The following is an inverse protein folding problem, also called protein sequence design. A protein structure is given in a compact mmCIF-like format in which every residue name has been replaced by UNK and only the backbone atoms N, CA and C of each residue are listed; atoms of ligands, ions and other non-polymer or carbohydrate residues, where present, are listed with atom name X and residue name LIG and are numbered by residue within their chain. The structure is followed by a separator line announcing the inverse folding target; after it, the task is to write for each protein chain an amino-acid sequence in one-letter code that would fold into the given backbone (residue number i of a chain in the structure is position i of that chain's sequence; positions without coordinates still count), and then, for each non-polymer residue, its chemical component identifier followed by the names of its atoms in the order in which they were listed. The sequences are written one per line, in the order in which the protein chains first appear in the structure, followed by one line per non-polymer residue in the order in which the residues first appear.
data_IF_350235679583
#
_entry.id   IF_350235679583
#
_cell.length_a   1.000
_cell.length_b   1.000
_cell.length_c   1.000
_cell.angle_alpha   90.00
_cell.angle_beta   90.00
_cell.angle_gamma   90.00
#
_symmetry.space_group_name_H-M   'P 1'
#
loop_
_entity.id
_entity.type
_entity.pdbx_description
1 polymer ?
#
# COMPACT_ATOMS: atom_id res chain seq x y z
N UNK A 1 25.94 12.77 -11.68
CA UNK A 1 25.28 12.58 -12.96
C UNK A 1 25.18 10.62 -12.66
N UNK A 2 24.11 10.35 -12.02
CA UNK A 2 23.94 8.58 -12.76
C UNK A 2 23.63 8.04 -14.43
N UNK A 3 24.57 8.16 -15.07
CA UNK A 3 24.22 8.05 -16.32
C UNK A 3 24.00 6.64 -17.04
N UNK A 4 22.78 6.06 -16.74
CA UNK A 4 22.22 4.84 -17.35
C UNK A 4 21.19 4.72 -16.74
N UNK A 5 20.22 5.40 -16.43
CA UNK A 5 19.27 5.07 -16.52
C UNK A 5 18.01 5.47 -18.17
N UNK A 6 17.43 4.49 -17.99
CA UNK A 6 16.87 4.27 -19.82
C UNK A 6 15.30 5.44 -19.92
N UNK A 7 15.14 5.89 -20.26
CA UNK A 7 13.72 6.53 -20.47
C UNK A 7 13.03 6.55 -21.53
N UNK A 8 11.60 5.98 -21.75
CA UNK A 8 11.02 5.84 -22.56
C UNK A 8 9.47 6.40 -22.85
N UNK A 9 9.29 7.63 -23.27
CA UNK A 9 7.87 8.17 -23.65
C UNK A 9 7.05 7.64 -24.51
N UNK A 10 5.75 7.43 -24.18
CA UNK A 10 4.84 7.19 -25.17
C UNK A 10 3.27 7.90 -25.70
N UNK A 11 3.03 7.48 -26.82
CA UNK A 11 2.52 8.67 -27.44
C UNK A 11 0.96 9.14 -26.50
N UNK A 12 0.50 8.06 -25.83
CA UNK A 12 -0.95 8.12 -24.60
C UNK A 12 -0.06 9.21 -23.38
N UNK A 13 1.24 9.63 -23.33
CA UNK A 13 1.76 10.33 -22.76
C UNK A 13 2.56 9.64 -21.26
N UNK A 14 2.13 8.51 -21.02
CA UNK A 14 2.84 7.33 -20.30
C UNK A 14 4.51 7.92 -20.89
N UNK A 15 5.06 7.84 -19.34
CA UNK A 15 7.09 7.86 -19.22
C UNK A 15 7.04 6.70 -18.48
N UNK A 16 7.93 5.61 -18.77
CA UNK A 16 8.65 4.70 -18.08
C UNK A 16 10.30 4.70 -17.90
N UNK A 17 10.85 4.57 -16.96
CA UNK A 17 12.23 4.69 -16.66
C UNK A 17 12.61 3.51 -16.14
N UNK A 18 13.95 2.78 -16.46
CA UNK A 18 14.06 2.27 -15.82
C UNK A 18 15.52 2.10 -15.15
N UNK A 19 16.00 1.62 -13.85
CA UNK A 19 16.79 2.54 -13.46
C UNK A 19 18.61 1.61 -13.39
N UNK A 20 19.26 1.74 -13.07
CA UNK A 20 20.70 1.30 -12.86
C UNK A 20 20.70 -0.10 -11.71
N UNK A 21 19.63 0.32 -11.00
CA UNK A 21 19.84 -0.71 -9.67
C UNK A 21 18.51 -1.78 -10.61
N UNK A 22 18.02 -2.02 -11.36
CA UNK A 22 16.54 -2.65 -12.01
C UNK A 22 15.58 -2.46 -11.49
N UNK A 23 15.39 -0.70 -10.75
CA UNK A 23 14.00 -1.15 -10.54
C UNK A 23 13.40 -0.07 -11.69
N UNK A 24 11.97 -0.45 -11.93
CA UNK A 24 11.45 0.29 -13.07
C UNK A 24 10.01 1.62 -12.46
N UNK A 25 10.06 2.49 -13.06
CA UNK A 25 9.38 3.62 -12.49
C UNK A 25 7.89 4.07 -13.90
N UNK A 26 7.09 3.69 -13.75
CA UNK A 26 6.28 4.22 -14.65
C UNK A 26 5.43 5.68 -14.35
N UNK A 27 5.77 6.85 -14.91
CA UNK A 27 4.56 7.94 -14.72
C UNK A 27 3.63 8.27 -15.80
N UNK A 28 2.11 7.87 -15.49
CA UNK A 28 1.16 8.14 -16.11
C UNK A 28 0.58 9.57 -16.30
N UNK A 29 -0.24 9.69 -17.38
CA UNK A 29 -0.68 11.31 -17.54
C UNK A 29 -1.52 11.62 -16.56
N UNK A 30 -2.30 10.66 -15.68
CA UNK A 30 -3.16 10.95 -14.13
C UNK A 30 -2.26 11.46 -13.24
N UNK A 31 -1.29 11.08 -13.06
CA UNK A 31 -0.45 11.78 -12.59
C UNK A 31 -0.04 10.40 -11.49
N UNK A 32 -0.56 9.29 -11.90
CA UNK A 32 -0.16 8.03 -11.18
C UNK A 32 0.81 7.62 -11.44
N UNK A 33 1.69 6.78 -10.38
CA UNK A 33 2.50 6.43 -10.34
C UNK A 33 2.75 4.80 -10.01
N UNK A 34 4.13 4.32 -10.64
CA UNK A 34 3.77 2.59 -10.65
C UNK A 34 5.73 2.38 -10.46
N UNK A 35 6.12 1.87 -8.96
CA UNK A 35 7.13 1.52 -9.11
C UNK A 35 7.22 -0.07 -8.94
N UNK A 36 8.11 -0.98 -9.99
CA UNK A 36 8.71 -2.05 -9.78
C UNK A 36 9.60 -2.67 -9.21
N UNK A 37 9.95 -3.33 -7.91
CA UNK A 37 11.00 -3.52 -7.38
C UNK A 37 11.61 -5.12 -7.94
N UNK A 38 12.84 -5.30 -7.77
CA UNK A 38 13.75 -6.61 -7.70
C UNK A 38 13.15 -7.57 -6.82
N UNK A 39 12.33 -7.12 -5.93
CA UNK A 39 11.95 -8.37 -4.66
C UNK A 39 10.40 -8.77 -4.93
N UNK A 40 9.88 -8.07 -6.73
CA UNK A 40 8.74 -8.69 -6.96
C UNK A 40 7.48 -7.53 -6.46
N UNK A 41 7.66 -7.31 -5.35
CA UNK A 41 7.00 -6.00 -4.77
C UNK A 41 6.72 -4.83 -5.94
N UNK A 42 5.42 -3.94 -5.85
CA UNK A 42 4.75 -3.33 -6.64
C UNK A 42 4.27 -2.31 -5.83
N UNK A 43 4.92 -0.91 -5.67
CA UNK A 43 4.46 0.41 -4.95
C UNK A 43 3.15 1.51 -6.10
N UNK A 44 2.14 1.61 -6.08
CA UNK A 44 1.31 1.85 -6.52
C UNK A 44 1.14 3.90 -5.89
N UNK A 45 1.53 4.70 -6.30
CA UNK A 45 1.34 5.97 -6.04
C UNK A 45 0.08 6.80 -6.71
N UNK A 46 -0.97 7.09 -6.08
CA UNK A 46 -2.19 8.04 -7.11
C UNK A 46 -1.62 9.49 -6.62
N UNK A 47 -2.65 10.08 -7.79
CA UNK A 47 -2.53 11.60 -7.78
C UNK A 47 -2.48 12.40 -6.50
N UNK A 48 -3.02 11.79 -5.43
CA UNK A 48 -3.10 12.49 -3.58
C UNK A 48 -2.18 12.54 -3.04
N UNK A 49 -1.34 11.32 -3.50
CA UNK A 49 -0.18 10.94 -2.69
C UNK A 49 -0.43 9.70 -2.16
N UNK A 50 -1.34 9.19 -2.21
CA UNK A 50 -1.93 8.03 -1.37
C UNK A 50 -1.13 6.83 -1.88
N UNK A 51 -0.64 5.52 -1.11
CA UNK A 51 0.38 4.64 -1.66
C UNK A 51 -0.36 3.58 -1.52
N UNK A 52 0.10 2.39 -2.56
CA UNK A 52 -0.29 0.85 -2.41
C UNK A 52 0.97 0.43 -2.60
N UNK A 53 1.42 -0.37 -1.69
CA UNK A 53 2.70 -1.72 -2.04
C UNK A 53 2.13 -2.87 -1.65
N UNK A 54 2.12 -3.58 -2.91
CA UNK A 54 1.54 -4.93 -2.91
C UNK A 54 3.23 -6.26 -2.80
N UNK A 55 3.14 -6.85 -1.54
CA UNK A 55 4.50 -7.34 -1.55
C UNK A 55 4.17 -9.07 -2.43
N UNK A 56 5.43 -9.47 -2.60
CA UNK A 56 4.90 -10.89 -3.42
C UNK A 56 4.12 -11.80 -2.36
N UNK A 57 4.05 -11.99 -0.91
CA UNK A 57 3.48 -13.11 -0.88
C UNK A 57 2.04 -12.66 -0.55
N UNK A 58 1.33 -12.07 -1.01
CA UNK A 58 0.00 -10.93 -0.80
C UNK A 58 -0.27 -10.00 -0.37
N UNK A 59 0.45 -9.56 0.69
CA UNK A 59 0.15 -8.61 1.70
C UNK A 59 0.30 -7.42 0.69
N UNK A 60 -0.55 -6.55 1.85
CA UNK A 60 -1.14 -4.90 0.60
C UNK A 60 -0.96 -4.09 1.92
N UNK A 61 -0.17 -3.14 1.82
CA UNK A 61 -0.05 -2.14 2.67
C UNK A 61 -0.81 -0.60 1.98
N UNK A 62 -1.74 -0.30 2.60
CA UNK A 62 -2.18 1.28 2.01
C UNK A 62 -1.87 2.51 2.74
N UNK A 63 -1.26 3.18 2.41
CA UNK A 63 -1.15 4.25 3.66
C UNK A 63 -1.96 5.91 2.26
N UNK A 64 -3.01 6.60 3.48
CA UNK A 64 -3.89 7.53 2.78
C UNK A 64 -3.26 8.63 4.07
N UNK A 65 -4.38 9.82 4.01
CA UNK A 65 -4.11 10.61 4.84
C UNK A 65 -5.24 9.98 5.96
N UNK A 66 -6.07 9.06 5.89
CA UNK A 66 -7.38 8.79 6.98
C UNK A 66 -6.39 7.44 7.49
N UNK A 67 -5.84 6.74 6.83
CA UNK A 67 -5.39 5.45 7.65
C UNK A 67 -4.03 5.32 7.11
N UNK A 68 -3.18 4.44 7.88
CA UNK A 68 -2.58 3.08 7.42
C UNK A 68 -3.00 1.84 7.82
N UNK A 69 -3.31 1.23 6.43
CA UNK A 69 -3.91 -0.36 6.53
C UNK A 69 -3.20 -1.56 5.77
N UNK A 70 -2.82 -2.58 6.74
CA UNK A 70 -1.96 -3.72 6.58
C UNK A 70 -3.04 -4.60 5.72
N UNK A 71 -3.20 -5.18 4.76
CA UNK A 71 -3.86 -6.52 4.19
C UNK A 71 -3.63 -7.51 3.80
N UNK A 72 -3.50 -8.93 4.79
CA UNK A 72 -2.87 -10.39 4.96
C UNK A 72 -3.28 -11.21 3.83
N UNK A 73 -2.67 -11.94 3.34
CA UNK A 73 -3.09 -13.16 2.79
C UNK A 73 -4.35 -14.01 3.31
N UNK A 74 -4.22 -14.05 4.44
CA UNK A 74 -5.13 -15.21 5.20
C UNK A 74 -6.67 -14.49 5.22
N UNK A 75 -6.39 -12.66 5.32
CA UNK A 75 -8.01 -11.79 5.02
C UNK A 75 -8.14 -11.15 5.95
N UNK A 76 -7.08 -10.99 7.40
CA UNK A 76 -6.73 -10.46 8.49
C UNK A 76 -6.09 -9.16 7.62
N UNK A 77 -6.96 -8.00 8.67
CA UNK A 77 -6.28 -6.83 7.90
C UNK A 77 -6.65 -6.01 8.99
N UNK A 78 -5.56 -5.20 9.09
CA UNK A 78 -5.34 -4.24 10.51
C UNK A 78 -5.38 -2.53 10.13
N UNK A 79 -5.74 -1.98 10.56
CA UNK A 79 -5.70 -0.22 10.16
C UNK A 79 -5.21 0.54 11.60
N UNK A 80 -4.62 1.49 11.60
CA UNK A 80 -4.12 2.67 12.11
C UNK A 80 -4.57 4.03 11.81
N UNK A 81 -5.32 4.36 12.39
CA UNK A 81 -5.86 5.91 12.28
C UNK A 81 -4.86 7.20 12.98
N UNK A 82 -4.95 8.05 11.70
CA UNK A 82 -4.57 9.27 12.78
C UNK A 82 -4.27 9.58 14.09
N UNK A 83 -5.18 9.14 14.47
CA UNK A 83 -5.27 9.83 16.21
C UNK A 83 -4.81 8.66 16.87
N UNK A 84 -4.00 7.29 16.43
CA UNK A 84 -3.36 6.46 16.93
C UNK A 84 -4.54 5.09 17.44
N UNK A 85 -5.77 5.20 16.97
CA UNK A 85 -6.50 4.45 17.31
C UNK A 85 -5.90 3.17 16.40
N UNK A 86 -6.49 1.95 16.48
CA UNK A 86 -6.12 0.85 16.05
C UNK A 86 -7.35 -0.45 15.91
N UNK A 87 -7.90 -0.95 14.34
CA UNK A 87 -8.17 -2.31 14.55
C UNK A 87 -7.83 -3.32 13.41
N UNK A 88 -8.17 -4.24 14.10
CA UNK A 88 -8.14 -5.69 13.45
C UNK A 88 -9.51 -6.41 13.37
N UNK A 89 -9.28 -6.68 11.73
CA UNK A 89 -11.02 -7.61 11.37
C UNK A 89 -10.12 -8.90 10.82
N UNK A 90 -10.67 -9.86 11.46
CA UNK A 90 -10.39 -10.96 11.33
C UNK A 90 -11.77 -11.78 10.09
N UNK A 91 -10.52 -12.70 9.28
CA UNK A 91 -11.51 -13.20 8.53
C UNK A 91 -12.64 -13.66 8.54
N UNK A 92 -13.18 -14.47 9.82
CA UNK A 92 -14.73 -14.65 10.23
C UNK A 92 -15.86 -13.79 11.34
N UNK A 93 -15.17 -12.19 10.66
CA UNK A 93 -15.64 -10.98 10.99
C UNK A 93 -15.53 -10.96 11.79
N UNK A 94 -15.16 -11.21 13.16
CA UNK A 94 -14.55 -10.77 14.51
C UNK A 94 -13.79 -9.06 14.22
N UNK A 95 -14.35 -8.19 14.85
CA UNK A 95 -13.43 -6.70 15.06
C UNK A 95 -12.88 -6.97 16.85
N UNK A 96 -11.71 -5.90 16.50
CA UNK A 96 -11.16 -6.06 17.99
C UNK A 96 -10.61 -4.66 17.47
N UNK A 97 -11.04 -3.45 18.09
CA UNK A 97 -10.50 -1.91 18.61
C UNK A 97 -10.09 -2.08 19.30
N UNK A 98 -8.77 -0.90 19.58
CA UNK A 98 -7.67 -0.54 20.40
C UNK A 98 -7.75 1.17 20.22
N UNK A 99 -7.70 1.85 21.19
CA UNK A 99 -7.57 3.15 21.18
C UNK A 99 -5.89 3.82 21.05
N UNK A 100 -5.90 4.68 21.35
CA UNK A 100 -4.04 5.28 20.93
C UNK A 100 -3.37 4.42 22.11
N UNK A 101 -3.75 4.10 23.38
CA UNK A 101 -3.04 3.97 24.77
C UNK A 101 -2.92 2.52 24.63
N UNK A 102 -3.71 1.92 23.60
CA UNK A 102 -3.92 0.27 23.70
C UNK A 102 -5.11 -0.37 24.31
N UNK A 103 -5.49 0.19 24.98
CA UNK A 103 -6.81 -0.49 25.74
C UNK A 103 -7.96 -0.88 25.02
N UNK A 104 -8.62 -2.03 25.07
CA UNK A 104 -9.79 -2.60 23.90
C UNK A 104 -10.35 -1.76 24.78
N UNK A 105 -11.01 -1.24 23.44
CA UNK A 105 -12.17 -0.52 23.44
C UNK A 105 -13.94 -1.13 22.61
N UNK A 106 -13.59 -2.39 21.62
CA UNK A 106 -14.03 -2.71 21.09
C UNK A 106 -14.18 -4.19 20.96
N UNK A 107 -14.75 -5.68 21.04
CA UNK A 107 -14.51 -6.79 20.67
C UNK A 107 -15.74 -7.84 20.38
N UNK A 108 -15.47 -7.68 19.52
CA UNK A 108 -17.45 -8.37 19.04
C UNK A 108 -16.50 -9.84 18.79
N UNK A 109 -18.21 -10.59 19.20
CA UNK A 109 -18.04 -12.03 18.81
C UNK A 109 -18.24 -12.47 17.14
N UNK A 110 -18.16 -13.25 16.83
CA UNK A 110 -18.41 -14.21 15.89
C UNK A 110 -19.77 -14.71 15.88
N UNK A 111 -20.58 -14.35 14.94
CA UNK A 111 -22.09 -14.82 15.00
C UNK A 111 -22.33 -16.38 15.03
N UNK A 112 -22.32 -17.10 15.79
CA UNK A 112 -22.53 -18.93 16.29
C UNK A 112 -23.70 -18.71 15.47
#
# INVERSE_FOLDING_TARGET
MYSGQTEKHYKDGKVEIEYVDGKKHTVYPDHKEVWNYLDGSVLTVDQNGHRELVLLNGQREIHTNEFKKRVYPDGTTKIVYPDGSHETKYPDGRIRKKDKDGNLTLDTSVLS
#
